data_IF_656368426494
#
_entry.id   IF_656368426494
#
_cell.length_a   1.000
_cell.length_b   1.000
_cell.length_c   1.000
_cell.angle_alpha   90.00
_cell.angle_beta   90.00
_cell.angle_gamma   90.00
#
_symmetry.space_group_name_H-M   'P 1'
#
loop_
_entity.id
_entity.type
_entity.pdbx_description
1 polymer ?
#
# COMPACT_ATOMS: atom_id res chain seq x y z
N UNK A 1 -16.03 -24.04 16.05
CA UNK A 1 -15.62 -22.76 15.71
C UNK A 1 -15.10 -21.84 16.69
N UNK A 2 -13.99 -21.44 17.13
CA UNK A 2 -13.76 -20.78 18.45
C UNK A 2 -14.33 -19.35 17.98
N UNK A 3 -14.54 -18.81 19.15
CA UNK A 3 -15.46 -17.29 19.28
C UNK A 3 -14.27 -16.29 18.40
N UNK A 4 -12.80 -16.70 18.32
CA UNK A 4 -12.09 -15.55 17.69
C UNK A 4 -12.28 -15.99 16.34
N UNK A 5 -12.60 -17.26 15.54
CA UNK A 5 -12.78 -17.48 14.13
C UNK A 5 -14.43 -16.91 13.38
N UNK A 6 -15.57 -16.66 14.38
CA UNK A 6 -16.32 -15.78 13.78
C UNK A 6 -16.28 -14.67 14.38
N UNK A 7 -15.71 -14.38 15.25
CA UNK A 7 -15.49 -12.83 15.35
C UNK A 7 -14.74 -12.39 14.19
N UNK A 8 -13.70 -12.79 13.72
CA UNK A 8 -13.17 -12.73 12.62
C UNK A 8 -13.57 -12.73 11.41
N UNK A 9 -14.57 -13.49 11.38
CA UNK A 9 -15.36 -13.92 10.03
C UNK A 9 -15.90 -12.30 9.69
N UNK A 10 -16.74 -12.27 11.04
CA UNK A 10 -17.61 -10.95 11.14
C UNK A 10 -17.26 -9.60 10.68
N UNK A 11 -15.55 -9.51 10.97
CA UNK A 11 -15.27 -8.43 11.19
C UNK A 11 -14.62 -8.34 9.66
N UNK A 12 -13.65 -9.29 9.07
CA UNK A 12 -13.56 -9.54 7.35
C UNK A 12 -15.22 -8.91 6.83
N UNK A 13 -16.38 -9.44 6.80
CA UNK A 13 -17.25 -9.04 6.28
C UNK A 13 -17.73 -7.90 6.17
N UNK A 14 -17.33 -6.96 7.23
CA UNK A 14 -17.66 -5.59 7.61
C UNK A 14 -16.51 -5.05 6.55
N UNK A 15 -15.13 -5.30 6.66
CA UNK A 15 -14.17 -5.17 5.44
C UNK A 15 -14.32 -4.98 3.98
N UNK A 16 -14.97 -5.89 4.02
CA UNK A 16 -15.90 -6.03 2.50
C UNK A 16 -16.68 -5.26 2.03
N UNK A 17 -17.42 -4.95 2.56
CA UNK A 17 -18.42 -3.48 3.12
C UNK A 17 -17.82 -2.35 2.69
N UNK A 18 -16.80 -1.73 3.29
CA UNK A 18 -15.87 -0.81 3.69
C UNK A 18 -15.71 -0.50 2.07
N UNK A 19 -14.92 -1.64 1.76
CA UNK A 19 -13.92 -1.48 -0.02
C UNK A 19 -15.05 -1.52 -0.63
N UNK A 20 -16.56 -1.91 -0.87
CA UNK A 20 -17.06 -1.56 -2.12
C UNK A 20 -17.87 -0.46 -1.83
N UNK A 21 -18.11 0.20 -0.85
CA UNK A 21 -18.55 1.52 -0.17
C UNK A 21 -17.93 2.94 -1.11
N UNK A 22 -16.47 2.68 -1.82
CA UNK A 22 -15.75 3.46 -2.13
C UNK A 22 -15.38 4.82 -1.36
N UNK A 23 -14.86 4.29 0.23
CA UNK A 23 -14.77 5.45 1.44
C UNK A 23 -13.68 6.24 0.48
N UNK A 24 -13.88 8.02 1.23
CA UNK A 24 -12.90 8.92 1.03
C UNK A 24 -11.60 8.72 1.21
N UNK A 25 -10.84 9.47 0.08
CA UNK A 25 -9.22 9.19 0.38
C UNK A 25 -8.86 10.26 1.50
N UNK A 26 -7.59 9.77 2.14
CA UNK A 26 -7.06 10.39 3.18
C UNK A 26 -5.79 10.88 2.90
N UNK A 27 -5.93 12.28 3.17
CA UNK A 27 -4.96 13.02 3.10
C UNK A 27 -3.75 12.67 4.36
N UNK A 28 -2.50 12.49 3.11
CA UNK A 28 -1.32 12.45 3.98
C UNK A 28 -0.14 12.87 3.83
N UNK A 29 0.71 13.26 4.81
CA UNK A 29 2.59 14.46 4.27
C UNK A 29 3.26 13.20 4.35
N UNK A 30 4.02 12.98 3.33
CA UNK A 30 5.27 12.24 3.04
C UNK A 30 6.36 13.18 3.28
N UNK A 31 7.32 12.96 3.99
CA UNK A 31 8.81 13.60 3.92
C UNK A 31 9.62 13.55 2.33
N UNK A 32 10.30 14.61 1.61
CA UNK A 32 10.49 14.60 0.55
C UNK A 32 11.43 13.53 0.21
N UNK A 33 12.35 12.94 0.73
CA UNK A 33 13.17 11.66 0.70
C UNK A 33 12.44 10.26 0.74
N UNK A 34 11.28 10.23 1.47
CA UNK A 34 10.68 9.58 1.21
C UNK A 34 9.58 9.14 0.10
N UNK A 35 9.24 10.23 -0.41
CA UNK A 35 8.18 10.43 -1.59
C UNK A 35 9.25 9.76 -2.57
N UNK A 36 10.40 11.01 -2.84
CA UNK A 36 11.50 10.45 -4.54
C UNK A 36 11.23 9.11 -4.15
N UNK A 37 11.97 8.17 -3.27
CA UNK A 37 12.13 7.10 -3.14
C UNK A 37 10.99 5.94 -3.14
N UNK A 38 9.81 6.24 -2.87
CA UNK A 38 8.64 5.89 -3.68
C UNK A 38 8.06 5.98 -4.97
N UNK A 39 8.06 7.13 -5.47
CA UNK A 39 8.07 6.99 -6.76
C UNK A 39 9.43 6.41 -7.51
N UNK A 40 10.42 6.36 -6.99
CA UNK A 40 11.86 5.92 -7.75
C UNK A 40 11.46 4.04 -7.73
N UNK A 41 10.99 3.54 -6.69
CA UNK A 41 10.30 2.10 -6.33
C UNK A 41 8.78 2.17 -7.60
N UNK A 42 8.30 2.75 -8.11
CA UNK A 42 7.15 2.50 -9.06
C UNK A 42 8.06 2.87 -10.07
N UNK A 43 8.98 3.61 -10.83
CA UNK A 43 9.74 4.14 -11.91
C UNK A 43 10.82 2.46 -12.17
N UNK A 44 10.81 2.18 -11.24
CA UNK A 44 11.52 1.19 -11.56
C UNK A 44 10.93 -0.38 -12.54
N UNK A 45 11.68 -0.32 -13.85
CA UNK A 45 11.23 -1.51 -14.68
C UNK A 45 11.80 -2.36 -13.90
N UNK A 46 10.68 -4.00 -14.01
CA UNK A 46 11.33 -4.85 -13.28
C UNK A 46 11.40 -5.79 -14.60
N UNK A 47 12.87 -5.73 -15.19
CA UNK A 47 13.35 -6.20 -15.84
C UNK A 47 13.58 -7.28 -16.01
N UNK A 48 13.34 -8.55 -14.72
CA UNK A 48 13.65 -9.55 -14.65
C UNK A 48 12.48 -10.24 -15.22
N UNK A 49 12.29 -11.12 -15.86
CA UNK A 49 11.25 -12.26 -16.03
C UNK A 49 11.03 -13.08 -14.92
N UNK A 50 9.87 -12.82 -14.15
CA UNK A 50 9.21 -13.64 -13.28
C UNK A 50 9.96 -15.11 -13.59
N UNK A 51 10.35 -15.86 -12.27
CA UNK A 51 10.81 -17.04 -12.17
C UNK A 51 10.14 -18.22 -12.86
N UNK A 52 10.44 -19.10 -13.59
CA UNK A 52 9.20 -20.16 -13.89
C UNK A 52 8.33 -20.78 -13.23
N UNK A 53 9.10 -20.95 -11.92
CA UNK A 53 8.68 -21.70 -10.46
C UNK A 53 8.92 -20.51 -9.38
N UNK A 54 7.66 -19.92 -8.75
CA UNK A 54 8.01 -18.75 -7.48
C UNK A 54 7.53 -19.29 -6.88
N UNK A 55 7.68 -19.64 -5.53
CA UNK A 55 7.24 -20.17 -4.09
C UNK A 55 6.38 -19.43 -4.10
N UNK A 56 5.16 -19.87 -3.25
CA UNK A 56 3.99 -18.85 -2.72
C UNK A 56 4.25 -17.59 -1.63
N UNK A 57 5.71 -17.78 -1.01
CA UNK A 57 6.30 -16.68 0.15
C UNK A 57 6.50 -15.50 -0.96
N UNK A 58 7.19 -15.89 -2.22
CA UNK A 58 7.85 -14.69 -3.10
C UNK A 58 6.60 -14.46 -3.65
N UNK A 59 5.69 -14.91 -4.25
CA UNK A 59 4.57 -14.33 -4.67
C UNK A 59 3.82 -13.33 -3.95
N UNK A 60 3.49 -13.67 -3.05
CA UNK A 60 3.05 -12.65 -1.69
C UNK A 60 3.87 -11.82 -1.57
N UNK A 61 5.42 -11.68 -1.17
CA UNK A 61 6.05 -10.35 -0.96
C UNK A 61 6.15 -9.84 -2.38
N UNK A 62 5.95 -10.04 -3.71
CA UNK A 62 6.08 -9.47 -4.89
C UNK A 62 4.80 -8.89 -5.06
N UNK A 63 3.31 -9.64 -4.49
CA UNK A 63 2.22 -8.74 -4.63
C UNK A 63 1.96 -7.76 -3.45
N UNK A 64 2.37 -7.93 -2.57
CA UNK A 64 3.01 -6.98 -1.32
C UNK A 64 3.38 -5.60 -1.61
N UNK A 65 4.50 -5.98 -2.39
CA UNK A 65 5.45 -4.65 -3.07
C UNK A 65 4.95 -4.18 -4.16
N UNK A 66 4.22 -5.16 -5.01
CA UNK A 66 3.50 -4.34 -5.97
C UNK A 66 2.42 -3.34 -5.55
N UNK A 67 1.65 -3.61 -4.34
CA UNK A 67 0.60 -2.91 -3.81
C UNK A 67 1.16 -1.80 -3.00
N UNK A 68 2.26 -1.85 -2.30
CA UNK A 68 3.21 -0.75 -1.99
C UNK A 68 3.82 0.04 -2.90
N UNK A 69 3.36 -0.38 -4.44
CA UNK A 69 4.44 0.47 -5.34
C UNK A 69 3.45 1.41 -6.03
N UNK A 70 1.91 1.13 -5.57
CA UNK A 70 0.96 2.06 -5.99
C UNK A 70 0.99 3.22 -5.20
N UNK A 71 1.54 3.04 -4.15
CA UNK A 71 2.26 4.58 -2.78
C UNK A 71 3.23 5.74 -4.37
N UNK A 72 3.89 5.20 -4.62
CA UNK A 72 4.97 6.14 -5.92
C UNK A 72 3.79 6.29 -6.92
N UNK A 73 2.86 5.81 -7.30
CA UNK A 73 2.15 6.48 -8.33
C UNK A 73 0.95 7.16 -7.94
N UNK A 74 0.53 6.58 -6.71
CA UNK A 74 -0.05 8.19 -6.22
C UNK A 74 0.68 9.34 -6.14
N UNK A 75 1.67 9.73 -5.73
CA UNK A 75 2.54 10.63 -5.56
C UNK A 75 2.64 11.39 -6.71
N UNK A 76 3.17 10.27 -7.95
CA UNK A 76 3.73 10.87 -9.06
C UNK A 76 2.39 11.59 -9.85
N UNK A 77 1.41 11.47 -9.58
CA UNK A 77 -0.04 11.47 -10.62
C UNK A 77 -0.70 12.78 -9.44
N UNK A 78 -0.77 12.38 -8.47
CA UNK A 78 -1.37 13.31 -7.34
C UNK A 78 -0.69 14.06 -6.54
N UNK A 79 0.56 14.16 -6.34
CA UNK A 79 1.62 14.66 -5.25
C UNK A 79 1.94 15.61 -5.43
N UNK A 80 1.60 16.47 -4.41
CA UNK A 80 1.69 18.08 -3.90
C UNK A 80 3.02 18.83 -3.42
N UNK A 81 3.83 19.33 -3.38
CA UNK A 81 4.65 19.85 -2.38
C UNK A 81 4.39 21.08 -1.67
N UNK A 82 4.25 20.86 -0.11
CA UNK A 82 3.95 21.55 0.60
C UNK A 82 5.02 22.87 0.95
N UNK A 83 4.61 23.52 1.62
CA UNK A 83 5.52 24.88 2.08
C UNK A 83 7.05 24.65 2.69
N UNK A 84 6.97 22.75 3.32
CA UNK A 84 8.37 22.68 3.83
C UNK A 84 8.76 21.90 2.68
N UNK A 85 8.51 21.32 1.91
CA UNK A 85 8.96 20.47 0.82
C UNK A 85 8.40 19.28 0.81
N UNK A 86 7.64 18.42 1.47
CA UNK A 86 6.89 17.68 1.70
C UNK A 86 5.92 16.93 0.46
N UNK A 87 5.40 15.65 0.57
CA UNK A 87 4.34 15.24 -0.55
C UNK A 87 3.35 15.57 0.45
N UNK A 88 2.36 16.05 -0.08
CA UNK A 88 0.93 15.71 0.03
C UNK A 88 0.23 15.29 -0.51
N UNK A 89 -0.20 14.17 -0.48
CA UNK A 89 -1.35 13.21 -1.59
C UNK A 89 -2.42 12.51 -0.62
N UNK A 90 -3.52 12.28 -1.72
CA UNK A 90 -4.96 11.96 -0.88
C UNK A 90 -4.48 10.56 -1.34
N UNK A 91 -4.14 9.33 -0.42
CA UNK A 91 -4.09 7.93 -0.66
C UNK A 91 -5.25 7.59 -0.64
N UNK A 92 -6.18 6.32 -0.70
CA UNK A 92 -7.29 5.21 -0.20
C UNK A 92 -7.27 4.76 0.66
N UNK A 93 -8.24 4.87 2.15
CA UNK A 93 -7.21 3.88 3.07
C UNK A 93 -7.14 2.38 3.06
N UNK A 94 -7.08 1.66 2.03
CA UNK A 94 -6.36 0.81 1.78
C UNK A 94 -5.08 0.58 1.63
N UNK A 95 -4.49 2.19 1.44
CA UNK A 95 -2.62 1.68 0.75
C UNK A 95 -2.46 2.29 1.99
N UNK A 96 -3.13 3.13 2.70
CA UNK A 96 -2.70 3.73 3.71
C UNK A 96 -2.56 2.72 4.96
N UNK A 97 -3.54 1.64 5.14
CA UNK A 97 -3.24 0.08 6.14
C UNK A 97 -2.42 -0.61 5.38
N UNK A 98 -2.06 -0.63 4.25
CA UNK A 98 -1.43 -1.73 3.76
C UNK A 98 0.49 -0.86 4.30
N UNK A 99 0.32 0.29 3.86
CA UNK A 99 2.02 0.83 4.30
C UNK A 99 1.98 1.04 5.77
N UNK A 100 0.92 1.19 6.90
CA UNK A 100 1.16 0.84 8.38
C UNK A 100 1.61 -0.74 8.48
N UNK A 101 0.40 -1.80 7.68
CA UNK A 101 1.13 -3.01 8.49
C UNK A 101 2.15 -3.63 7.86
N UNK A 102 3.35 -2.60 6.51
CA UNK A 102 4.11 -2.90 5.73
C UNK A 102 5.34 -2.61 7.19
N UNK A 103 4.58 -1.68 7.97
CA UNK A 103 6.29 -0.80 8.75
C UNK A 103 5.92 -2.02 9.74
N UNK A 104 5.21 -2.75 10.11
CA UNK A 104 5.08 -3.75 11.55
C UNK A 104 6.07 -4.73 10.64
N UNK A 105 6.31 -5.07 9.24
CA UNK A 105 7.73 -5.95 9.25
C UNK A 105 8.92 -5.54 9.39
N UNK A 106 9.53 -3.72 9.33
CA UNK A 106 10.46 -3.52 10.11
C UNK A 106 11.38 -3.19 11.39
N UNK A 107 10.14 -4.10 12.11
CA UNK A 107 10.43 -4.08 13.99
C UNK A 107 11.12 -5.05 14.22
#
# INVERSE_FOLDING_TARGET
MTEYGDEARTLGEIGAVFRDAGLQAVRVVVPAVLAERAVASWQRDDEGAAPRTEDPTERLRRHRAGTLALIGLAITERGQTDADGNTVVDLSPELVGVAMNAADDLA
#
